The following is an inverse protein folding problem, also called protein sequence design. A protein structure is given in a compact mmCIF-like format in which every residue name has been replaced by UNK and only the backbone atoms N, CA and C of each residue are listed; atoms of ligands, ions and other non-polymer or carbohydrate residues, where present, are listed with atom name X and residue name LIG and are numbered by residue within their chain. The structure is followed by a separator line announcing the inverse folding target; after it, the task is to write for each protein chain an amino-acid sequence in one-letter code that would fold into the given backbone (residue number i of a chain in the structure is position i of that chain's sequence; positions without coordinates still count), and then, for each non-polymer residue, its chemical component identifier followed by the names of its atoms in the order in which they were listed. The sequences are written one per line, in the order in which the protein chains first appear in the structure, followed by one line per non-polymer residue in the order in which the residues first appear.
data_IF_687560150169
#
_entry.id   IF_687560150169
#
_cell.length_a   1.000
_cell.length_b   1.000
_cell.length_c   1.000
_cell.angle_alpha   90.00
_cell.angle_beta   90.00
_cell.angle_gamma   90.00
#
_symmetry.space_group_name_H-M   'P 1'
#
loop_
_entity.id
_entity.type
_entity.pdbx_description
1 polymer ?
#
# COMPACT_ATOMS: atom_id res chain seq x y z
N UNK A 1 -4.61 -22.61 -1.08
CA UNK A 1 -5.05 -22.41 -2.58
C UNK A 1 -3.72 -21.23 -3.14
N UNK A 2 -3.36 -19.50 -2.15
CA UNK A 2 -2.88 -19.17 -3.16
C UNK A 2 -0.80 -19.15 -2.96
N UNK A 3 -0.45 -20.60 -1.77
CA UNK A 3 0.69 -21.17 -1.89
C UNK A 3 0.95 -21.73 -2.94
N UNK A 4 0.10 -22.27 -3.71
CA UNK A 4 0.37 -23.37 -4.73
C UNK A 4 0.65 -22.70 -5.88
N UNK A 5 0.04 -21.63 -6.04
CA UNK A 5 0.01 -20.30 -7.48
C UNK A 5 1.58 -20.01 -7.46
N UNK A 6 2.46 -19.95 -6.37
CA UNK A 6 3.84 -19.44 -5.81
C UNK A 6 4.20 -20.33 -6.38
N UNK A 7 4.35 -21.59 -5.73
CA UNK A 7 5.81 -22.65 -6.05
C UNK A 7 5.73 -22.79 -7.47
N UNK A 8 4.84 -22.50 -8.19
CA UNK A 8 4.75 -22.96 -9.73
C UNK A 8 5.98 -22.24 -10.46
N UNK A 9 6.05 -21.15 -9.98
CA UNK A 9 6.58 -19.89 -10.43
C UNK A 9 8.38 -20.23 -10.13
N UNK A 10 8.51 -20.98 -9.42
CA UNK A 10 9.91 -21.19 -8.91
C UNK A 10 10.13 -21.99 -9.95
N UNK A 11 9.51 -22.86 -10.57
CA UNK A 11 10.29 -24.00 -11.37
C UNK A 11 11.10 -23.67 -12.28
N UNK A 12 12.41 -24.19 -12.09
CA UNK A 12 13.37 -23.99 -13.12
C UNK A 12 14.03 -22.91 -13.10
N UNK A 13 14.02 -22.05 -11.79
CA UNK A 13 14.61 -21.00 -11.13
C UNK A 13 16.15 -21.48 -10.60
N UNK A 14 16.91 -20.16 -11.15
CA UNK A 14 18.28 -20.29 -10.24
C UNK A 14 17.76 -20.13 -9.20
N UNK A 15 18.65 -20.67 -8.18
CA UNK A 15 18.53 -21.01 -6.05
C UNK A 15 19.64 -20.65 -5.98
N UNK A 16 20.09 -20.05 -4.94
CA UNK A 16 21.23 -19.66 -3.99
C UNK A 16 20.77 -19.59 -2.81
N UNK A 17 21.93 -20.13 -2.30
CA UNK A 17 21.83 -20.25 -0.54
C UNK A 17 22.84 -19.43 0.10
N UNK A 18 22.47 -19.19 1.41
CA UNK A 18 23.34 -18.28 1.81
C UNK A 18 24.03 -17.32 1.83
N UNK A 19 24.48 -15.81 2.19
CA UNK A 19 24.70 -14.68 2.63
C UNK A 19 25.28 -14.21 1.41
N UNK A 20 26.79 -14.51 1.58
CA UNK A 20 27.62 -14.10 0.43
C UNK A 20 26.95 -14.47 -1.00
N UNK A 21 26.82 -15.44 -1.49
CA UNK A 21 26.13 -15.86 -2.98
C UNK A 21 24.67 -15.40 -2.84
N UNK A 22 23.81 -14.94 -1.97
CA UNK A 22 22.36 -14.70 -2.55
C UNK A 22 22.85 -13.19 -2.51
N UNK A 23 23.54 -12.39 -2.08
CA UNK A 23 23.95 -11.30 -1.78
C UNK A 23 24.48 -10.78 -3.21
N UNK A 24 25.34 -11.28 -3.86
CA UNK A 24 25.99 -11.35 -4.86
C UNK A 24 25.19 -11.55 -6.05
N UNK A 25 25.01 -12.85 -6.34
CA UNK A 25 23.38 -12.67 -7.01
C UNK A 25 22.06 -11.94 -7.47
N UNK A 26 21.73 -11.60 -6.54
CA UNK A 26 21.14 -10.41 -5.89
C UNK A 26 21.31 -8.84 -7.07
N UNK A 27 22.54 -8.57 -6.31
CA UNK A 27 23.60 -7.34 -7.22
C UNK A 27 23.22 -7.79 -8.76
N UNK A 28 23.90 -8.49 -8.93
CA UNK A 28 23.81 -9.21 -10.74
C UNK A 28 22.20 -9.27 -11.36
N UNK A 29 21.29 -9.96 -10.87
CA UNK A 29 20.31 -10.09 -11.05
C UNK A 29 19.47 -8.24 -11.44
N UNK A 30 19.47 -7.40 -10.40
CA UNK A 30 18.90 -6.05 -10.32
C UNK A 30 19.87 -5.31 -11.35
N UNK A 31 20.99 -5.40 -11.22
CA UNK A 31 22.17 -4.65 -12.62
C UNK A 31 21.52 -5.09 -13.91
N UNK A 32 21.71 -6.42 -14.16
CA UNK A 32 21.25 -7.18 -15.49
C UNK A 32 19.33 -6.42 -15.59
N UNK A 33 18.38 -6.62 -14.94
CA UNK A 33 17.33 -5.86 -14.90
C UNK A 33 16.97 -4.01 -15.21
N UNK A 34 18.05 -3.13 -14.95
CA UNK A 34 18.65 -1.85 -14.93
C UNK A 34 17.83 -1.34 -13.46
N UNK A 35 17.80 -2.09 -12.32
CA UNK A 35 17.24 -1.61 -10.99
C UNK A 35 18.48 -1.22 -10.32
N UNK A 36 18.23 -0.28 -8.78
CA UNK A 36 18.93 0.07 -8.28
C UNK A 36 19.21 -1.06 -7.38
N UNK A 37 20.89 -1.74 -6.80
CA UNK A 37 21.22 -2.31 -6.29
C UNK A 37 21.26 -2.62 -5.02
N UNK A 38 20.90 -0.88 -4.37
CA UNK A 38 19.95 -0.45 -2.81
C UNK A 38 19.10 -1.29 -2.58
N UNK A 39 17.53 -2.05 -3.52
CA UNK A 39 16.64 -1.82 -3.45
C UNK A 39 16.46 -2.61 -1.98
N UNK A 40 16.98 -3.83 -2.00
CA UNK A 40 16.73 -4.77 -0.28
C UNK A 40 17.64 -4.38 0.31
N UNK A 41 17.78 -4.59 1.64
CA UNK A 41 18.73 -5.24 2.73
C UNK A 41 19.04 -5.76 2.40
N UNK A 42 20.40 -6.43 2.02
CA UNK A 42 20.88 -7.98 1.87
C UNK A 42 21.63 -8.55 2.68
N UNK A 43 21.79 -8.21 4.01
CA UNK A 43 22.42 -7.92 5.10
C UNK A 43 21.01 -10.03 5.69
N UNK A 44 21.57 -11.00 5.99
CA UNK A 44 20.68 -11.67 6.90
C UNK A 44 19.79 -12.04 5.62
N UNK A 45 20.35 -12.45 4.47
CA UNK A 45 19.74 -13.17 3.07
C UNK A 45 20.15 -15.07 3.67
N UNK A 46 18.64 -15.90 3.80
CA UNK A 46 18.90 -17.20 3.36
C UNK A 46 18.69 -17.72 2.01
N UNK A 47 18.39 -17.07 1.00
CA UNK A 47 18.12 -17.92 0.02
C UNK A 47 17.89 -16.34 -1.06
N UNK A 48 17.91 -16.55 -2.15
CA UNK A 48 17.79 -15.74 -3.48
C UNK A 48 17.54 -16.77 -4.48
N UNK A 49 16.16 -17.03 -5.09
CA UNK A 49 16.00 -17.39 -6.45
C UNK A 49 15.35 -16.65 -7.71
N UNK A 50 15.50 -16.83 -8.68
CA UNK A 50 15.19 -16.20 -10.09
C UNK A 50 14.49 -17.26 -10.95
N UNK A 51 13.82 -17.05 -11.33
CA UNK A 51 13.14 -17.91 -12.37
C UNK A 51 13.20 -17.12 -13.69
N UNK A 52 14.39 -16.82 -14.26
CA UNK A 52 14.50 -15.97 -15.71
C UNK A 52 13.64 -16.26 -16.51
N UNK A 53 12.92 -17.23 -17.11
CA UNK A 53 11.92 -17.94 -17.87
C UNK A 53 10.22 -17.18 -17.45
N UNK A 54 10.06 -17.11 -15.98
CA UNK A 54 9.01 -16.81 -15.66
C UNK A 54 9.24 -14.98 -15.36
N UNK A 55 10.47 -14.75 -15.02
CA UNK A 55 10.31 -13.26 -14.82
C UNK A 55 9.89 -12.87 -13.26
N UNK A 56 10.32 -14.83 -12.30
CA UNK A 56 9.68 -14.49 -10.59
C UNK A 56 10.90 -13.95 -9.67
N UNK A 57 10.95 -13.96 -9.05
CA UNK A 57 12.16 -13.77 -7.94
C UNK A 57 11.63 -13.43 -6.97
N UNK A 58 12.71 -13.97 -5.84
CA UNK A 58 11.99 -13.96 -4.17
C UNK A 58 13.55 -13.80 -2.91
N UNK A 59 12.67 -13.32 -2.58
CA UNK A 59 14.34 -12.99 -1.39
C UNK A 59 13.98 -13.48 0.07
N UNK A 60 14.71 -14.89 0.40
CA UNK A 60 14.04 -15.10 1.96
C UNK A 60 15.24 -14.45 3.16
N UNK A 61 14.86 -14.12 4.13
CA UNK A 61 15.21 -13.18 5.48
C UNK A 61 15.43 -14.42 6.22
N UNK A 62 16.04 -13.91 7.41
CA UNK A 62 16.31 -15.21 8.79
C UNK A 62 15.06 -14.53 9.44
N UNK A 63 14.41 -13.28 9.00
CA UNK A 63 13.55 -12.49 10.14
C UNK A 63 13.09 -11.59 9.41
N UNK A 64 11.70 -10.73 9.87
CA UNK A 64 11.53 -9.61 8.86
C UNK A 64 12.22 -8.47 9.55
N UNK A 65 12.61 -7.14 8.74
CA UNK A 65 13.48 -6.49 8.98
C UNK A 65 12.64 -4.70 8.70
N UNK A 66 13.05 -3.76 9.42
CA UNK A 66 12.79 -2.60 8.66
C UNK A 66 14.11 -1.87 8.45
N UNK A 67 14.04 -1.39 7.52
CA UNK A 67 14.91 -0.75 6.42
C UNK A 67 15.11 0.87 6.23
N UNK A 68 15.76 1.85 6.78
CA UNK A 68 15.47 3.37 6.55
C UNK A 68 16.50 3.67 5.45
N UNK A 69 15.82 3.99 4.42
CA UNK A 69 16.35 4.84 3.13
C UNK A 69 16.73 6.12 2.96
N UNK A 70 17.98 6.51 3.98
CA UNK A 70 18.33 7.92 4.92
C UNK A 70 17.96 8.88 3.78
N UNK A 71 18.33 9.15 2.26
CA UNK A 71 18.62 9.86 1.56
C UNK A 71 16.78 10.78 1.13
N UNK A 72 15.83 9.69 1.05
CA UNK A 72 14.49 10.24 1.38
C UNK A 72 13.52 10.05 2.91
N UNK A 73 14.40 9.59 3.91
CA UNK A 73 13.75 9.67 4.86
C UNK A 73 12.57 8.46 5.29
N UNK A 74 12.35 7.45 4.23
CA UNK A 74 11.50 6.52 4.10
C UNK A 74 11.87 5.14 4.83
N UNK A 75 11.15 4.87 5.61
CA UNK A 75 11.09 3.64 6.42
C UNK A 75 10.44 2.78 5.55
N UNK A 76 11.08 1.57 5.22
CA UNK A 76 10.73 0.64 4.26
C UNK A 76 10.37 -1.45 5.57
N UNK A 77 9.25 -1.49 5.54
CA UNK A 77 9.66 -2.84 6.09
C UNK A 77 9.45 -4.24 4.76
N UNK A 78 10.65 -5.14 5.40
CA UNK A 78 10.76 -6.64 4.62
C UNK A 78 9.94 -7.66 5.24
N UNK A 79 9.34 -8.28 5.05
CA UNK A 79 8.61 -9.41 5.45
C UNK A 79 9.95 -10.48 5.04
N UNK A 80 9.85 -11.73 6.18
CA UNK A 80 11.01 -13.19 5.97
C UNK A 80 10.74 -13.31 4.26
N UNK A 81 9.48 -13.04 3.77
CA UNK A 81 9.78 -13.51 2.54
C UNK A 81 9.50 -12.30 1.40
N UNK A 82 10.25 -11.82 0.43
CA UNK A 82 9.47 -10.63 -0.40
C UNK A 82 9.75 -11.53 -1.97
N UNK A 83 8.43 -11.23 -2.53
CA UNK A 83 8.59 -11.72 -3.98
C UNK A 83 8.20 -11.07 -5.26
N UNK A 84 8.11 -11.12 -6.09
CA UNK A 84 8.27 -10.14 -7.32
C UNK A 84 8.20 -10.49 -8.54
N UNK A 85 6.99 -10.21 -9.59
CA UNK A 85 7.97 -10.16 -10.98
C UNK A 85 8.50 -9.14 -11.18
N UNK A 86 9.33 -9.05 -12.29
CA UNK A 86 10.86 -8.52 -12.95
C UNK A 86 10.42 -8.63 -14.10
N UNK A 87 10.96 -7.06 -14.92
CA UNK A 87 11.19 -7.02 -16.39
C UNK A 87 12.11 -5.70 -16.40
N UNK A 88 12.64 -5.37 -17.48
CA UNK A 88 13.73 -4.43 -17.37
C UNK A 88 12.98 -3.09 -16.69
N UNK A 89 13.87 -2.64 -15.53
CA UNK A 89 13.56 -1.26 -14.95
C UNK A 89 12.01 -1.54 -14.34
N UNK A 90 11.49 -2.41 -13.69
CA UNK A 90 10.32 -2.68 -13.27
C UNK A 90 10.04 -3.91 -12.50
N UNK A 91 9.75 -3.63 -11.67
CA UNK A 91 8.54 -4.78 -10.54
C UNK A 91 7.25 -4.63 -10.69
N UNK A 92 6.54 -5.73 -10.19
CA UNK A 92 5.22 -6.38 -10.46
C UNK A 92 4.96 -7.01 -9.42
N UNK A 93 3.21 -6.72 -8.70
CA UNK A 93 2.87 -8.09 -7.65
C UNK A 93 4.02 -7.86 -6.84
N UNK A 94 4.77 -6.98 -6.02
CA UNK A 94 5.56 -6.98 -4.79
C UNK A 94 4.87 -7.35 -3.77
N UNK A 95 5.50 -8.75 -3.15
CA UNK A 95 4.71 -8.96 -2.20
C UNK A 95 5.79 -9.06 -1.23
N UNK A 96 5.71 -8.83 0.39
CA UNK A 96 6.56 -8.71 1.73
C UNK A 96 7.05 -7.54 1.95
N UNK A 97 6.76 -5.96 0.84
CA UNK A 97 7.80 -4.94 1.20
C UNK A 97 6.23 -3.91 1.20
N UNK A 98 6.34 -3.26 2.53
CA UNK A 98 5.20 -2.10 2.99
C UNK A 98 6.43 -0.62 3.16
N UNK A 99 5.88 0.25 3.14
CA UNK A 99 6.61 1.52 2.99
C UNK A 99 5.33 1.93 4.27
N UNK A 100 6.16 3.08 5.14
CA UNK A 100 5.61 3.95 6.44
C UNK A 100 5.15 4.81 5.42
N UNK A 101 4.16 5.38 5.60
CA UNK A 101 3.35 7.04 4.83
C UNK A 101 2.74 7.14 6.09
N UNK A 102 3.36 8.83 6.87
CA UNK A 102 2.60 8.52 7.92
C UNK A 102 2.51 7.49 8.60
N UNK A 103 1.31 7.61 9.43
CA UNK A 103 1.49 6.70 10.71
C UNK A 103 0.91 5.22 10.31
N UNK A 104 1.47 5.06 9.04
CA UNK A 104 0.39 3.51 8.32
C UNK A 104 1.75 2.75 7.54
N UNK A 105 1.68 1.73 7.61
CA UNK A 105 2.05 0.40 6.18
C UNK A 105 1.51 0.23 5.68
N UNK A 106 1.71 0.93 3.83
CA UNK A 106 1.53 0.63 2.93
C UNK A 106 2.24 -0.94 2.16
N UNK A 107 1.53 -1.53 1.30
CA UNK A 107 1.76 -2.69 0.79
C UNK A 107 2.63 -2.13 -0.81
N UNK A 108 3.56 -2.04 -1.14
CA UNK A 108 4.33 -1.78 -2.34
C UNK A 108 4.02 -2.78 -2.81
N UNK A 109 3.39 -2.71 -4.03
CA UNK A 109 2.68 -3.51 -5.15
C UNK A 109 3.47 -3.44 -6.89
N UNK A 110 4.04 -2.39 -7.04
CA UNK A 110 4.35 -1.96 -8.66
C UNK A 110 5.75 -1.17 -7.99
N UNK A 111 6.86 -1.24 -8.86
CA UNK A 111 7.72 -0.07 -9.04
C UNK A 111 8.44 -0.18 -10.19
N UNK A 112 8.75 1.19 -10.70
CA UNK A 112 9.21 1.74 -12.36
C UNK A 112 9.96 2.43 -12.67
N UNK A 113 11.12 2.49 -13.39
CA UNK A 113 11.73 3.23 -14.26
C UNK A 113 11.16 3.88 -14.92
N UNK A 114 10.38 4.81 -15.65
CA UNK A 114 9.68 5.67 -16.69
C UNK A 114 10.63 6.22 -17.83
N UNK A 115 11.66 6.97 -17.31
CA UNK A 115 12.96 7.26 -18.03
C UNK A 115 14.30 7.44 -17.11
N UNK A 116 15.15 6.19 -17.59
CA UNK A 116 16.23 5.54 -17.51
C UNK A 116 17.50 7.11 -17.11
N UNK A 117 17.15 8.02 -17.59
CA UNK A 117 18.21 8.95 -17.93
C UNK A 117 17.30 10.25 -16.50
N UNK A 118 16.28 10.17 -16.06
CA UNK A 118 15.75 10.65 -15.45
C UNK A 118 16.07 10.88 -13.88
N UNK A 119 16.81 9.71 -13.33
CA UNK A 119 17.29 9.22 -12.32
C UNK A 119 16.22 9.09 -10.46
N UNK A 120 14.95 9.19 -11.53
CA UNK A 120 13.55 8.66 -10.64
C UNK A 120 13.18 7.27 -10.75
N UNK A 121 12.49 6.92 -9.62
CA UNK A 121 11.53 5.95 -9.14
C UNK A 121 10.32 5.71 -8.80
N UNK A 122 9.77 5.02 -9.47
CA UNK A 122 8.41 5.65 -9.15
C UNK A 122 7.48 3.95 -8.69
N UNK A 123 7.00 4.50 -7.36
CA UNK A 123 6.34 2.97 -6.63
C UNK A 123 5.39 3.33 -6.36
N UNK A 124 4.21 2.58 -6.42
CA UNK A 124 3.16 2.05 -6.31
C UNK A 124 2.24 1.11 -5.03
N UNK A 125 1.51 2.44 -4.48
CA UNK A 125 1.28 1.18 -2.83
C UNK A 125 -0.11 0.94 -3.60
N UNK A 126 -0.46 -0.74 -3.19
CA UNK A 126 -1.65 -1.50 -3.33
C UNK A 126 -3.09 -0.59 -2.91
N UNK A 127 -2.83 0.25 -2.24
CA UNK A 127 -4.29 1.11 -1.61
C UNK A 127 -4.38 2.49 -2.88
N UNK A 128 -5.20 2.84 -3.62
CA UNK A 128 -5.57 3.60 -4.28
C UNK A 128 -4.82 5.12 -3.95
N UNK A 129 -5.96 6.09 -4.72
CA UNK A 129 -5.34 7.47 -4.76
C UNK A 129 -5.29 8.40 -3.40
N UNK A 130 -4.44 8.86 -2.97
CA UNK A 130 -4.37 9.68 -1.22
C UNK A 130 -5.75 11.56 -2.24
N UNK A 131 -6.31 11.44 -1.11
CA UNK A 131 -7.28 12.22 -1.42
C UNK A 131 -6.08 13.66 0.21
N UNK A 132 -6.32 14.90 0.27
CA UNK A 132 -5.61 15.54 1.16
C UNK A 132 -6.88 16.68 1.08
N UNK A 133 -6.98 17.52 2.11
CA UNK A 133 -8.27 18.49 2.11
C UNK A 133 -8.06 19.14 2.86
N UNK A 134 -7.71 20.67 3.09
CA UNK A 134 -6.89 21.40 3.86
C UNK A 134 -8.23 22.53 4.17
N UNK A 135 -8.49 22.86 5.45
CA UNK A 135 -9.28 24.04 5.76
C UNK A 135 -8.76 24.84 6.46
N UNK A 136 -8.95 26.40 6.65
CA UNK A 136 -8.75 27.29 7.40
C UNK A 136 -9.00 27.25 8.94
N UNK A 137 -10.17 26.63 9.03
CA UNK A 137 -10.70 26.02 10.57
C UNK A 137 -11.38 24.94 10.59
N UNK A 138 -11.80 23.98 11.75
CA UNK A 138 -12.45 23.03 11.91
C UNK A 138 -13.69 23.72 11.36
N UNK A 139 -15.08 22.79 11.03
CA UNK A 139 -16.30 22.56 10.44
C UNK A 139 -16.97 21.63 10.93
N UNK A 140 -18.16 22.23 11.58
CA UNK A 140 -19.38 20.95 11.25
C UNK A 140 -20.06 21.49 10.38
N UNK A 141 -20.86 19.98 10.38
CA UNK A 141 -21.97 19.94 9.27
C UNK A 141 -22.97 19.11 9.79
N UNK A 142 -23.99 19.54 9.27
CA UNK A 142 -25.13 18.53 9.34
C UNK A 142 -25.83 18.21 7.87
N UNK A 143 -25.91 17.22 7.76
CA UNK A 143 -26.67 16.40 6.41
C UNK A 143 -28.50 16.38 7.04
N UNK A 144 -28.84 17.25 6.68
CA UNK A 144 -30.33 17.50 6.92
C UNK A 144 -30.86 16.19 6.64
N UNK A 145 -30.64 15.39 5.30
CA UNK A 145 -31.64 13.97 4.42
C UNK A 145 -31.75 12.88 5.52
N UNK A 146 -30.27 12.92 6.18
CA UNK A 146 -30.14 11.83 7.21
C UNK A 146 -29.89 11.96 8.70
N UNK A 147 -30.20 13.52 9.02
CA UNK A 147 -30.23 14.29 9.89
C UNK A 147 -28.79 14.12 11.07
N UNK A 148 -27.77 13.75 10.35
CA UNK A 148 -26.36 13.35 10.95
C UNK A 148 -25.55 15.04 11.22
N UNK A 149 -25.04 14.59 11.75
CA UNK A 149 -24.09 16.22 12.72
C UNK A 149 -22.30 15.28 12.38
N UNK A 150 -21.58 16.00 11.55
CA UNK A 150 -20.26 15.58 11.16
C UNK A 150 -19.39 16.45 11.46
N UNK A 151 -17.94 16.58 11.89
CA UNK A 151 -17.01 17.46 12.18
C UNK A 151 -16.17 17.09 11.33
N UNK A 152 -15.33 17.88 10.57
CA UNK A 152 -14.24 18.50 9.53
C UNK A 152 -13.19 19.02 10.39
N UNK A 153 -12.39 18.39 10.81
CA UNK A 153 -10.81 19.22 10.86
C UNK A 153 -10.48 20.01 9.62
N UNK A 154 -9.22 20.73 10.13
CA UNK A 154 -8.46 21.47 9.25
C UNK A 154 -7.72 20.92 8.42
N UNK A 155 -7.11 19.44 8.68
CA UNK A 155 -6.48 18.84 7.44
C UNK A 155 -7.54 17.30 8.09
N UNK A 156 -8.15 16.70 6.95
CA UNK A 156 -8.99 15.66 6.26
C UNK A 156 -7.98 14.73 4.94
N UNK A 157 -8.15 13.41 5.57
CA UNK A 157 -7.04 12.80 4.39
C UNK A 157 -7.75 11.62 4.48
N UNK A 158 -7.70 10.71 2.99
CA UNK A 158 -7.98 9.37 3.18
C UNK A 158 -7.50 8.94 2.31
N UNK A 159 -7.73 7.68 2.50
CA UNK A 159 -6.96 6.61 0.53
C UNK A 159 -8.50 6.16 0.00
N UNK A 160 -8.33 6.85 -1.25
CA UNK A 160 -9.53 6.41 -1.99
C UNK A 160 -9.11 4.84 -3.23
N UNK A 161 -10.15 4.18 -3.16
CA UNK A 161 -9.98 3.38 -4.32
C UNK A 161 -11.53 3.71 -5.02
N UNK A 162 -11.83 2.56 -6.11
CA UNK A 162 -13.05 2.96 -6.81
C UNK A 162 -14.24 2.26 -5.90
N UNK A 163 -14.98 3.74 -5.52
CA UNK A 163 -15.72 3.19 -4.91
C UNK A 163 -15.85 3.07 -3.14
N UNK A 164 -14.59 3.46 -2.82
CA UNK A 164 -14.03 3.16 -1.27
C UNK A 164 -12.97 4.27 -0.87
N UNK A 165 -13.35 4.82 0.27
CA UNK A 165 -12.56 5.74 0.93
C UNK A 165 -12.37 4.84 2.23
N UNK A 166 -10.81 4.75 2.50
CA UNK A 166 -10.81 4.42 4.01
C UNK A 166 -9.64 4.65 4.20
N UNK A 167 -8.88 4.74 5.57
CA UNK A 167 -8.03 5.63 7.06
C UNK A 167 -8.49 6.60 6.49
N UNK A 168 -9.52 7.17 6.59
CA UNK A 168 -9.95 8.57 6.97
C UNK A 168 -9.73 9.02 7.85
N UNK A 169 -8.92 10.30 8.11
CA UNK A 169 -8.79 11.59 8.93
C UNK A 169 -9.69 12.41 9.19
N UNK A 170 -9.67 12.94 10.09
CA UNK A 170 -10.47 14.23 10.39
C UNK A 170 -11.58 14.42 10.23
N UNK A 171 -12.56 13.34 9.96
CA UNK A 171 -13.67 13.24 10.39
C UNK A 171 -14.22 12.88 11.18
N UNK A 172 -15.50 13.36 11.72
CA UNK A 172 -16.08 12.49 13.26
C UNK A 172 -17.21 13.04 13.03
N UNK A 173 -18.52 11.31 12.88
CA UNK A 173 -19.58 11.31 13.09
C UNK A 173 -19.82 12.17 14.71
N UNK A 174 -21.34 12.48 15.01
CA UNK A 174 -21.98 12.82 16.45
C UNK A 174 -23.24 11.23 16.63
N UNK A 175 -22.58 10.41 17.10
CA UNK A 175 -23.76 9.39 17.89
C UNK A 175 -23.81 9.54 19.27
N UNK A 176 -25.19 9.88 19.24
CA UNK A 176 -25.77 10.28 20.72
C UNK A 176 -25.21 11.48 21.08
N UNK A 177 -23.87 11.05 22.04
CA UNK A 177 -23.27 12.17 23.10
C UNK A 177 -21.54 11.98 22.54
N UNK A 178 -21.33 11.24 22.09
CA UNK A 178 -20.01 10.88 21.64
C UNK A 178 -19.67 11.32 20.24
N UNK A 179 -18.35 11.77 19.72
CA UNK A 179 -17.75 12.13 18.65
C UNK A 179 -16.93 10.56 18.05
N UNK A 180 -17.52 10.32 17.15
CA UNK A 180 -16.70 9.23 16.52
C UNK A 180 -16.24 8.96 15.51
N UNK A 181 -14.37 8.77 15.45
CA UNK A 181 -13.74 8.72 14.08
C UNK A 181 -14.25 7.94 12.34
N UNK A 182 -14.90 8.32 11.96
CA UNK A 182 -15.17 8.17 10.62
C UNK A 182 -13.90 7.55 9.68
N UNK A 183 -13.53 6.10 9.82
CA UNK A 183 -12.48 5.30 9.40
C UNK A 183 -12.77 5.21 7.65
N UNK A 184 -13.46 4.71 7.88
CA UNK A 184 -13.87 4.01 6.15
C UNK A 184 -15.20 4.48 5.90
N UNK A 185 -15.31 4.64 4.24
CA UNK A 185 -16.63 5.00 3.39
C UNK A 185 -16.38 4.15 2.25
N UNK A 186 -17.82 3.44 2.04
CA UNK A 186 -17.63 2.36 0.65
C UNK A 186 -19.05 2.21 0.18
N UNK A 187 -19.14 2.18 -0.90
CA UNK A 187 -19.97 1.42 -1.88
C UNK A 187 -20.23 0.10 -2.07
N UNK A 188 -20.82 -0.95 -1.09
CA UNK A 188 -20.84 -2.63 -1.57
C UNK A 188 -21.49 -2.98 -2.83
N UNK A 189 -22.52 -2.42 -3.09
CA UNK A 189 -23.35 -2.48 -4.46
C UNK A 189 -23.20 -1.05 -5.07
N UNK A 190 -23.19 -0.68 -6.30
CA UNK A 190 -23.28 0.36 -7.23
C UNK A 190 -24.44 0.74 -7.34
N UNK A 191 -25.44 -0.58 -7.81
CA UNK A 191 -26.88 -0.51 -8.01
C UNK A 191 -27.67 -0.05 -6.68
N UNK A 192 -27.20 0.05 -5.62
CA UNK A 192 -27.99 0.21 -4.12
C UNK A 192 -28.35 1.51 -3.98
N UNK A 193 -27.71 2.14 -4.50
CA UNK A 193 -27.77 3.82 -4.02
C UNK A 193 -27.31 3.87 -2.89
N UNK A 194 -26.49 3.62 -2.13
CA UNK A 194 -26.54 3.53 -0.81
C UNK A 194 -24.95 3.78 -0.74
N UNK A 195 -24.14 4.55 0.39
CA UNK A 195 -23.18 4.33 0.90
C UNK A 195 -23.18 4.27 2.18
N UNK A 196 -21.77 3.56 2.40
CA UNK A 196 -22.04 3.00 3.96
C UNK A 196 -20.82 3.75 4.52
N UNK A 197 -20.52 4.30 5.48
CA UNK A 197 -19.38 4.24 6.76
C UNK A 197 -19.47 3.47 8.02
N UNK A 198 -18.30 3.51 8.10
CA UNK A 198 -17.65 2.55 9.47
C UNK A 198 -16.98 3.58 9.90
N UNK A 199 -16.89 3.06 11.76
CA UNK A 199 -16.19 4.38 13.00
C UNK A 199 -15.34 3.23 13.31
N UNK A 200 -14.25 4.09 13.93
CA UNK A 200 -13.19 3.22 14.40
C UNK A 200 -13.33 2.52 16.02
N UNK A 201 -14.70 2.87 16.44
CA UNK A 201 -15.42 1.53 17.51
C UNK A 201 -15.85 0.25 16.46
N UNK A 202 -16.25 0.10 15.48
CA UNK A 202 -16.73 -1.09 14.42
C UNK A 202 -18.16 -0.77 13.53
N UNK A 203 -18.70 0.26 14.39
CA UNK A 203 -20.24 0.69 14.26
C UNK A 203 -20.78 1.01 12.85
N UNK A 204 -21.14 0.70 11.71
CA UNK A 204 -21.82 0.79 10.42
C UNK A 204 -23.22 1.40 9.97
N UNK A 205 -22.71 2.79 9.77
CA UNK A 205 -24.18 2.73 8.89
C UNK A 205 -24.28 3.00 6.94
N UNK A 206 -25.44 2.66 6.78
CA UNK A 206 -25.54 3.01 5.56
C UNK A 206 -26.88 4.23 5.55
N UNK A 207 -26.76 4.98 4.22
CA UNK A 207 -27.25 6.10 4.19
C UNK A 207 -27.38 5.97 2.33
N UNK A 208 -29.08 6.88 1.70
CA UNK A 208 -28.71 6.44 0.08
C UNK A 208 -27.97 7.80 0.09
N UNK A 209 -26.91 7.96 -1.55
CA UNK A 209 -26.33 8.28 -2.14
C UNK A 209 -26.56 10.27 -1.99
N UNK A 210 -27.75 9.77 -2.51
CA UNK A 210 -28.40 11.43 -2.77
C UNK A 210 -28.53 12.41 -1.16
N UNK A 211 -28.51 11.62 -0.29
CA UNK A 211 -27.68 12.47 1.29
C UNK A 211 -26.55 13.56 1.04
N UNK A 212 -25.94 12.98 0.26
CA UNK A 212 -24.92 13.89 0.18
C UNK A 212 -24.40 14.49 -1.25
N UNK A 213 -25.28 14.98 -1.92
CA UNK A 213 -25.40 16.03 -3.15
C UNK A 213 -25.16 17.68 -2.81
N UNK A 214 -24.73 17.73 -3.68
CA UNK A 214 -25.21 19.77 -3.31
C UNK A 214 -26.38 20.33 -3.23
N UNK A 215 -26.54 20.99 -2.04
CA UNK A 215 -27.32 21.74 -2.16
C UNK A 215 -27.93 22.74 -2.81
#
# INVERSE_FOLDING_TARGET
MASQTIESHREGAEIHHGEAACKKKAVEVLEELGLPNGLFPLDDIEEFGYNRAGGFLWLAHKKKKDHTFKKIKQVVSYATEVTAFVEKGKMMKITGVKTRELLLWLSVVEMYIEDPSSGKITFKTGTGGFIWLAHKKKKEHTFKKIKQVVSYATEVTAFVEKGKMMKITGVKTRELLLWLSVVEMYIEDPSSGKITFKTGTGLSDSFPVSAFELE
#
